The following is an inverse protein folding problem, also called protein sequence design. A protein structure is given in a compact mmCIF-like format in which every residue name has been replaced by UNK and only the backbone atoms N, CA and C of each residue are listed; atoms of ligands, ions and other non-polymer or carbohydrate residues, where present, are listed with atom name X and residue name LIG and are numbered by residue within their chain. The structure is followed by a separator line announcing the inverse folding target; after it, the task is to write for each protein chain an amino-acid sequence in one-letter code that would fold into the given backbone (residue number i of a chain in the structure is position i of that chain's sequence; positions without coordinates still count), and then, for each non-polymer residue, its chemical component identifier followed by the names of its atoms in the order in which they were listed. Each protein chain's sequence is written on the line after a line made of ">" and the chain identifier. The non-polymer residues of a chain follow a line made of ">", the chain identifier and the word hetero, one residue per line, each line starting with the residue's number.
data_IF_173316756729
#
_entry.id   IF_173316756729
#
_cell.length_a   1.000
_cell.length_b   1.000
_cell.length_c   1.000
_cell.angle_alpha   90.00
_cell.angle_beta   90.00
_cell.angle_gamma   90.00
#
_symmetry.space_group_name_H-M   'P 1'
#
loop_
_entity.id
_entity.type
_entity.pdbx_description
1 polymer ?
#
# COMPACT_ATOMS: atom_id res chain seq x y z
N UNK A 1 11.41 11.86 -1.47
CA UNK A 1 11.53 10.32 -1.43
C UNK A 1 10.09 10.02 -1.60
N UNK A 2 9.61 8.83 -2.45
CA UNK A 2 8.27 8.20 -2.81
C UNK A 2 7.66 8.05 -2.18
N UNK A 3 6.45 8.69 -2.49
CA UNK A 3 5.03 8.55 -1.40
C UNK A 3 4.09 7.38 -2.15
N UNK A 4 4.37 6.52 -2.70
CA UNK A 4 3.66 5.36 -3.16
C UNK A 4 3.88 4.21 -2.58
N UNK A 5 2.11 3.53 -2.57
CA UNK A 5 2.37 2.45 -1.81
C UNK A 5 3.01 0.88 -2.33
N UNK A 6 4.19 0.87 -2.27
CA UNK A 6 4.43 -0.75 -2.45
C UNK A 6 3.72 -1.95 -2.37
N UNK A 7 2.85 -2.07 -1.97
CA UNK A 7 1.58 -3.54 -2.18
C UNK A 7 0.64 -2.63 -3.47
N UNK A 8 -0.24 -1.82 -3.26
CA UNK A 8 -1.21 -1.69 -4.30
C UNK A 8 -1.06 -0.38 -5.55
N UNK A 9 0.27 0.14 -5.32
CA UNK A 9 0.41 1.30 -6.21
C UNK A 9 -0.02 2.79 -5.87
N UNK A 10 -0.66 2.92 -4.47
CA UNK A 10 -1.27 4.22 -4.22
C UNK A 10 -0.58 5.45 -4.32
N UNK A 11 -0.12 6.93 -4.84
CA UNK A 11 0.16 7.05 -5.17
C UNK A 11 0.61 8.49 -4.36
N UNK A 12 -0.39 8.22 -2.94
CA UNK A 12 -0.27 9.72 -2.30
C UNK A 12 -0.54 9.76 -0.89
N UNK A 13 0.40 8.54 -0.76
CA UNK A 13 0.58 8.67 1.31
C UNK A 13 1.23 9.49 1.49
N UNK A 14 0.93 10.09 3.04
CA UNK A 14 1.52 11.21 3.40
C UNK A 14 2.95 11.27 3.41
N UNK A 15 3.51 10.25 4.00
CA UNK A 15 4.60 9.74 4.05
C UNK A 15 5.29 8.99 3.05
N UNK A 16 6.84 9.06 2.42
CA UNK A 16 7.00 7.75 2.08
C UNK A 16 6.92 6.77 2.67
N UNK A 17 6.94 5.07 2.40
CA UNK A 17 7.10 4.01 3.34
C UNK A 17 8.14 3.65 4.42
N UNK A 18 8.99 4.17 3.75
CA UNK A 18 10.24 4.21 4.74
C UNK A 18 11.49 5.53 3.97
N UNK A 19 11.96 5.59 5.22
CA UNK A 19 12.81 7.17 4.93
C UNK A 19 14.17 6.05 4.62
N UNK A 20 15.56 7.49 4.85
CA UNK A 20 16.46 7.41 4.34
C UNK A 20 17.26 6.18 4.86
N UNK A 21 16.99 5.77 5.83
CA UNK A 21 17.61 5.23 6.95
C UNK A 21 16.55 3.58 7.23
N UNK A 22 15.69 3.03 6.24
CA UNK A 22 14.44 2.06 6.53
C UNK A 22 13.71 2.17 7.55
N UNK A 23 13.80 3.66 7.90
CA UNK A 23 12.85 3.44 9.04
C UNK A 23 11.03 3.30 8.45
N UNK A 24 10.47 2.52 8.67
CA UNK A 24 9.08 2.46 8.73
C UNK A 24 7.92 4.13 8.68
N UNK A 25 7.26 5.04 7.87
CA UNK A 25 6.26 5.28 8.51
C UNK A 25 4.97 5.45 9.05
N UNK A 26 5.42 4.00 9.56
CA UNK A 26 3.78 3.83 10.53
C UNK A 26 2.41 3.81 9.56
N UNK A 27 2.42 4.66 8.56
CA UNK A 27 1.10 4.57 7.79
C UNK A 27 0.49 3.66 7.55
N UNK A 28 -0.64 3.40 7.27
CA UNK A 28 -1.77 2.62 6.70
C UNK A 28 -2.10 3.15 5.31
N UNK A 29 -1.67 2.22 4.30
CA UNK A 29 -2.13 2.88 3.12
C UNK A 29 -3.63 2.69 3.03
N UNK A 30 -4.39 3.90 2.99
CA UNK A 30 -5.77 4.60 2.51
C UNK A 30 -6.24 3.05 2.05
N UNK A 31 -5.63 2.68 0.84
CA UNK A 31 -6.87 1.90 -0.52
C UNK A 31 -6.04 0.96 0.30
N UNK A 32 -5.09 -0.25 -0.15
CA UNK A 32 -5.16 -1.18 0.56
C UNK A 32 -4.99 -1.70 2.00
N UNK A 33 -5.27 -0.83 2.80
CA UNK A 33 -4.98 -1.39 4.06
C UNK A 33 -3.47 -1.23 4.92
N UNK A 34 -2.49 -1.79 4.17
CA UNK A 34 -1.17 -2.32 4.74
C UNK A 34 -0.44 -1.29 5.04
N UNK A 35 -0.18 -1.55 6.85
CA UNK A 35 0.40 -0.92 7.47
C UNK A 35 2.12 -0.93 7.84
N UNK A 36 2.74 0.16 6.94
CA UNK A 36 4.04 -0.10 7.08
C UNK A 36 4.87 0.07 8.69
N UNK A 37 5.75 -0.86 8.77
CA UNK A 37 6.46 -1.64 10.00
C UNK A 37 5.91 -2.24 10.86
N UNK A 38 4.25 -2.52 10.32
CA UNK A 38 3.65 -3.35 11.36
C UNK A 38 3.32 -4.79 10.38
N UNK A 39 2.69 -4.74 9.24
CA UNK A 39 2.27 -5.84 8.21
C UNK A 39 3.42 -6.73 7.77
N UNK A 40 4.88 -6.04 7.56
CA UNK A 40 5.70 -6.65 7.17
C UNK A 40 6.89 -6.58 8.27
N UNK A 41 6.26 -6.61 9.57
CA UNK A 41 7.06 -6.63 10.57
C UNK A 41 7.65 -8.79 10.80
N UNK A 42 8.84 -8.96 11.33
CA UNK A 42 8.94 -10.51 11.45
C UNK A 42 9.44 -10.62 9.91
N UNK A 43 9.03 -10.11 8.63
CA UNK A 43 9.60 -10.78 7.14
C UNK A 43 11.22 -10.45 7.25
N UNK A 44 11.57 -11.30 6.69
CA UNK A 44 13.13 -11.36 6.49
C UNK A 44 13.35 -10.72 5.06
N UNK A 45 12.24 -10.63 4.70
CA UNK A 45 12.36 -10.32 3.02
C UNK A 45 11.11 -9.13 3.10
N UNK A 46 11.18 -7.95 3.18
CA UNK A 46 9.25 -6.78 3.08
C UNK A 46 9.25 -7.07 1.74
N UNK A 47 9.57 -7.43 0.66
CA UNK A 47 9.22 -8.20 -0.82
C UNK A 47 7.95 -8.96 -0.26
N UNK A 48 8.16 -9.84 0.03
CA UNK A 48 7.21 -11.46 0.27
C UNK A 48 5.93 -11.00 1.60
N UNK A 49 6.04 -9.96 2.37
CA UNK A 49 4.85 -9.30 3.13
C UNK A 49 4.05 -8.50 1.93
N UNK A 50 4.52 -7.43 0.84
CA UNK A 50 3.89 -6.90 0.38
C UNK A 50 3.24 -7.50 -1.08
N UNK A 51 3.78 -9.13 -1.18
CA UNK A 51 3.27 -9.39 -2.13
C UNK A 51 1.72 -10.46 -1.93
N UNK A 52 2.50 -10.79 -0.54
CA UNK A 52 1.12 -11.28 0.04
C UNK A 52 0.15 -10.75 0.54
N UNK A 53 0.08 -9.22 0.98
CA UNK A 53 -0.97 -8.66 0.78
C UNK A 53 -1.69 -8.19 -0.25
N UNK A 54 -0.94 -7.76 -1.36
CA UNK A 54 -1.83 -7.48 -2.57
C UNK A 54 -2.51 -8.58 -3.21
N UNK A 55 -2.08 -10.07 -3.19
CA UNK A 55 -2.66 -10.99 -2.87
C UNK A 55 -3.87 -11.48 -2.61
N UNK A 56 -3.74 -10.75 -0.98
CA UNK A 56 -4.50 -11.18 -0.81
C UNK A 56 -6.01 -9.68 -0.91
N UNK A 57 -5.44 -8.51 -1.12
CA UNK A 57 -6.68 -7.52 -1.27
C UNK A 57 -7.11 -8.12 -2.73
N UNK A 58 -6.63 -8.34 -3.74
CA UNK A 58 -6.72 -8.30 -4.86
C UNK A 58 -8.24 -9.81 -4.69
N UNK A 59 -7.68 -11.01 -3.83
CA UNK A 59 -8.64 -11.65 -3.72
C UNK A 59 -9.99 -11.53 -3.02
N UNK A 60 -9.73 -10.51 -2.20
CA UNK A 60 -10.48 -9.63 -1.70
C UNK A 60 -11.79 -8.64 -2.71
N UNK A 61 -11.19 -8.53 -3.37
CA UNK A 61 -11.66 -7.55 -4.90
C UNK A 61 -11.66 -5.95 -4.47
N UNK A 62 -10.14 -5.73 -4.72
CA UNK A 62 -9.40 -4.33 -4.23
C UNK A 62 -10.46 -3.51 -3.84
N UNK A 63 -10.70 -3.72 -2.19
CA UNK A 63 -11.53 -3.21 -1.72
C UNK A 63 -10.88 -1.53 -0.95
N UNK A 64 -11.59 -0.52 -1.01
CA UNK A 64 -10.91 0.37 -0.73
C UNK A 64 -11.05 0.42 1.29
N UNK A 65 -10.00 0.43 1.64
CA UNK A 65 -9.63 0.43 3.06
C UNK A 65 -10.21 1.26 4.33
N UNK A 66 -9.72 2.88 3.98
CA UNK A 66 -10.18 3.86 4.55
C UNK A 66 -11.29 4.31 4.69
N UNK A 67 -11.95 4.68 5.69
CA UNK A 67 -13.09 4.84 5.28
C UNK A 67 -13.15 6.79 5.74
N UNK A 68 -12.20 7.16 6.82
CA UNK A 68 -11.83 8.58 6.45
C UNK A 68 -11.44 9.29 5.28
N UNK A 69 -10.72 8.66 4.70
CA UNK A 69 -10.12 9.42 3.68
C UNK A 69 -10.75 8.45 1.79
N UNK A 70 -11.48 9.13 1.25
CA UNK A 70 -12.40 8.38 0.27
C UNK A 70 -11.58 8.28 -0.80
N UNK A 71 -11.87 7.46 -1.63
CA UNK A 71 -11.28 7.01 -2.90
C UNK A 71 -11.65 8.29 -4.10
N UNK A 72 -11.08 8.94 -4.67
CA UNK A 72 -11.02 9.71 -6.22
C UNK A 72 -12.48 9.41 -6.47
N UNK A 73 -13.16 10.10 -7.19
CA UNK A 73 -14.83 10.03 -7.75
C UNK A 73 -14.64 8.55 -8.18
N UNK A 74 -14.15 8.79 -9.36
CA UNK A 74 -13.81 6.73 -10.26
C UNK A 74 -12.73 5.98 -10.31
N UNK A 75 -12.58 6.48 -8.77
CA UNK A 75 -11.20 5.05 -8.79
C UNK A 75 -11.58 3.68 -9.22
N UNK A 76 -10.41 2.73 -10.03
CA UNK A 76 -10.47 2.20 -10.16
C UNK A 76 -9.07 0.93 -9.76
N UNK A 77 -9.18 -0.09 -9.26
CA UNK A 77 -8.00 -0.74 -8.79
C UNK A 77 -7.22 -1.39 -9.86
N UNK A 78 -8.15 -1.40 -10.95
CA UNK A 78 -7.36 -2.02 -12.05
C UNK A 78 -6.20 -1.43 -12.59
N UNK A 79 -6.80 -0.01 -13.18
CA UNK A 79 -6.29 1.25 -13.37
C UNK A 79 -4.63 1.53 -12.50
N UNK A 80 -4.96 1.28 -11.13
CA UNK A 80 -4.10 1.54 -10.28
C UNK A 80 -3.04 0.80 -10.49
N UNK A 81 -3.09 -0.46 -10.62
CA UNK A 81 -2.65 -1.91 -10.76
C UNK A 81 -1.46 -1.72 -12.39
N UNK A 82 -2.41 -1.31 -13.32
CA UNK A 82 -1.49 -1.63 -14.33
C UNK A 82 -0.66 -0.18 -15.23
N UNK A 83 -1.02 0.55 -13.99
CA UNK A 83 0.02 1.87 -13.75
C UNK A 83 1.49 1.44 -13.04
N UNK A 84 1.84 0.05 -12.67
CA UNK A 84 2.77 -0.50 -12.25
C UNK A 84 3.76 -0.44 -13.19
N UNK A 85 4.56 0.66 -13.76
CA UNK A 85 5.70 0.30 -14.25
C UNK A 85 6.70 -0.43 -13.95
#
# INVERSE_FOLDING_TARGET
>A
MNRVCFVCNYQDLYEPPYDNRGIPSDEICPCCGFHYGFDDDGFSNKEDAYKLWLDKWIKNGCLWFSKGRKPAKNWSPAEQLNNKS
#
